data_IF_368120091773
#
_entry.id   IF_368120091773
#
_cell.length_a   1.000
_cell.length_b   1.000
_cell.length_c   1.000
_cell.angle_alpha   90.00
_cell.angle_beta   90.00
_cell.angle_gamma   90.00
#
_symmetry.space_group_name_H-M   'P 1'
#
loop_
_entity.id
_entity.type
_entity.pdbx_description
1 polymer ?
#
# COMPACT_ATOMS: atom_id res chain seq x y z
N UNK A 1 12.39 8.54 7.20
CA UNK A 1 10.96 7.58 7.50
C UNK A 1 9.51 9.20 7.27
N UNK A 2 10.21 10.46 7.47
CA UNK A 2 9.74 11.28 7.07
C UNK A 2 8.72 11.38 5.81
N UNK A 3 9.65 11.26 4.94
CA UNK A 3 9.55 11.28 3.18
C UNK A 3 8.50 10.16 2.76
N UNK A 4 8.72 9.08 3.36
CA UNK A 4 7.87 7.67 3.07
C UNK A 4 6.20 8.00 3.62
N UNK A 5 6.26 8.44 4.95
CA UNK A 5 5.28 8.54 5.48
C UNK A 5 4.22 9.89 4.52
N UNK A 6 5.23 11.06 3.91
CA UNK A 6 4.58 12.18 3.46
C UNK A 6 3.90 11.58 1.98
N UNK A 7 4.85 10.77 1.44
CA UNK A 7 3.91 9.81 -0.26
C UNK A 7 3.26 9.24 -0.17
N UNK A 8 3.19 8.12 1.07
CA UNK A 8 1.61 7.19 1.82
C UNK A 8 0.70 8.04 1.87
N UNK A 9 0.69 9.38 2.63
CA UNK A 9 -0.31 9.95 2.69
C UNK A 9 -0.96 10.76 2.25
N UNK A 10 0.00 11.26 0.37
CA UNK A 10 -0.54 11.39 -0.48
C UNK A 10 -1.21 10.71 -0.93
N UNK A 11 -0.56 9.46 -1.20
CA UNK A 11 -1.73 8.21 -2.26
C UNK A 11 -3.33 8.21 -1.26
N UNK A 12 -3.02 8.02 0.51
CA UNK A 12 -4.57 7.96 0.99
C UNK A 12 -5.21 8.83 0.74
N UNK A 13 -4.76 10.24 0.61
CA UNK A 13 -5.59 11.43 0.09
C UNK A 13 -6.31 11.42 -1.17
N UNK A 14 -5.73 10.83 -2.17
CA UNK A 14 -5.86 10.96 -3.52
C UNK A 14 -7.16 9.58 -3.30
N UNK A 15 -6.78 8.44 -2.74
CA UNK A 15 -7.81 7.35 -2.21
C UNK A 15 -9.32 7.99 -1.98
N UNK A 16 -9.11 8.60 -0.93
CA UNK A 16 -10.13 9.08 0.21
C UNK A 16 -10.83 10.29 -1.29
N UNK A 17 -10.21 10.92 -1.71
CA UNK A 17 -10.92 11.55 -2.85
C UNK A 17 -11.57 10.81 -3.63
N UNK A 18 -11.28 9.95 -4.26
CA UNK A 18 -11.86 8.69 -5.16
C UNK A 18 -12.83 8.32 -4.36
N UNK A 19 -12.88 8.07 -3.56
CA UNK A 19 -14.32 7.18 -2.64
C UNK A 19 -15.16 8.55 -2.14
N UNK A 20 -14.65 9.67 -2.26
CA UNK A 20 -15.81 10.93 -1.53
C UNK A 20 -16.76 11.54 -2.89
N UNK A 21 -15.91 10.96 -4.43
CA UNK A 21 -16.63 11.01 -5.88
C UNK A 21 -17.55 10.17 -5.77
N UNK A 22 -18.01 9.49 -5.17
CA UNK A 22 -18.65 7.96 -5.10
C UNK A 22 -18.39 6.45 -5.70
N UNK A 23 -17.24 6.30 -5.76
CA UNK A 23 -16.66 5.24 -5.93
C UNK A 23 -16.65 4.46 -5.49
N UNK A 24 -16.80 3.30 -5.21
CA UNK A 24 -16.87 1.86 -4.20
C UNK A 24 -15.43 2.10 -3.59
N UNK A 25 -15.71 1.77 -2.19
CA UNK A 25 -14.81 1.52 -1.75
C UNK A 25 -13.36 0.08 -2.34
N UNK A 26 -14.05 -0.91 -2.73
CA UNK A 26 -13.56 -1.92 -3.14
C UNK A 26 -13.32 -1.75 -4.74
N UNK A 27 -13.82 -0.65 -5.25
CA UNK A 27 -12.94 -0.52 -6.34
C UNK A 27 -11.66 0.05 -6.10
N UNK A 28 -11.57 1.12 -5.10
CA UNK A 28 -10.32 1.79 -4.69
C UNK A 28 -9.12 1.54 -4.88
N UNK A 29 -9.94 0.18 -3.88
CA UNK A 29 -8.63 -0.52 -3.54
C UNK A 29 -8.15 -1.33 -4.02
N UNK A 30 -9.04 -2.05 -5.70
CA UNK A 30 -8.62 -2.77 -6.26
C UNK A 30 -7.81 -1.84 -7.37
N UNK A 31 -7.84 -0.83 -7.93
CA UNK A 31 -6.99 0.27 -8.11
C UNK A 31 -6.30 0.54 -7.73
N UNK A 32 -5.35 0.71 -6.78
CA UNK A 32 -4.52 1.18 -5.79
C UNK A 32 -3.53 0.07 -5.79
N UNK A 33 -4.52 -1.00 -6.33
CA UNK A 33 -3.15 -2.21 -5.97
C UNK A 33 -2.61 -2.22 -7.18
N UNK A 34 -3.25 -2.48 -8.39
CA UNK A 34 -3.15 -2.15 -9.53
C UNK A 34 -2.06 -1.19 -10.18
N UNK A 35 -2.30 0.03 -9.53
CA UNK A 35 -1.16 0.82 -9.27
C UNK A 35 0.04 1.06 -8.86
N UNK A 36 0.31 -0.01 -8.13
CA UNK A 36 1.16 -0.24 -7.21
C UNK A 36 1.62 -1.20 -7.71
N UNK A 37 0.90 -2.11 -8.03
CA UNK A 37 2.07 -3.40 -8.79
C UNK A 37 2.64 -3.00 -10.41
N UNK A 38 2.22 -1.81 -11.06
CA UNK A 38 2.54 -1.17 -12.19
C UNK A 38 3.95 -0.36 -11.84
N UNK A 39 3.47 0.84 -10.48
CA UNK A 39 4.62 1.58 -10.31
C UNK A 39 5.94 0.17 -9.86
N UNK A 40 5.68 -1.03 -9.39
CA UNK A 40 6.66 -1.60 -9.08
C UNK A 40 7.44 -2.33 -10.05
N UNK A 41 6.87 -2.68 -11.44
CA UNK A 41 7.21 -2.74 -12.43
C UNK A 41 8.14 -1.93 -13.03
N UNK A 42 7.89 -0.61 -12.84
CA UNK A 42 8.88 0.42 -13.34
C UNK A 42 10.35 0.11 -12.71
N UNK A 43 9.94 0.24 -11.45
CA UNK A 43 11.05 0.66 -10.41
C UNK A 43 11.66 -1.29 -10.54
N UNK A 44 11.40 -2.29 -10.83
CA UNK A 44 12.40 -3.50 -11.04
C UNK A 44 12.81 -3.80 -12.29
N UNK A 45 11.73 -3.51 -13.61
CA UNK A 45 11.95 -3.80 -14.90
C UNK A 45 12.38 -2.34 -15.61
N UNK A 46 12.38 -1.49 -15.07
CA UNK A 46 12.19 -0.25 -15.96
C UNK A 46 11.32 0.03 -16.35
N UNK A 47 11.03 1.21 -17.66
CA UNK A 47 10.01 0.98 -18.60
C UNK A 47 9.82 0.34 -19.52
N UNK A 48 10.27 -0.74 -20.02
CA UNK A 48 10.00 -1.24 -21.12
C UNK A 48 9.64 -2.92 -20.50
N UNK A 49 10.02 -3.38 -19.24
CA UNK A 49 9.89 -4.51 -18.96
C UNK A 49 8.70 -5.08 -18.43
N UNK A 50 8.59 -6.73 -18.40
CA UNK A 50 7.47 -7.24 -17.17
C UNK A 50 8.00 -7.44 -16.51
N UNK A 51 7.31 -8.19 -15.14
CA UNK A 51 8.15 -8.62 -14.37
C UNK A 51 8.47 -10.05 -14.42
N UNK A 52 9.47 -10.54 -14.85
CA UNK A 52 9.95 -11.74 -14.65
C UNK A 52 9.20 -12.51 -13.39
N UNK A 53 8.97 -14.01 -13.04
CA UNK A 53 8.47 -14.64 -12.22
C UNK A 53 9.21 -14.76 -10.93
N UNK A 54 10.07 -14.42 -10.61
CA UNK A 54 10.99 -13.95 -9.74
C UNK A 54 10.70 -12.53 -9.23
N UNK A 55 10.27 -11.99 -9.76
CA UNK A 55 10.56 -10.26 -10.04
C UNK A 55 9.00 -10.23 -9.55
N UNK A 56 7.96 -10.84 -9.87
CA UNK A 56 6.55 -11.07 -9.16
C UNK A 56 6.89 -11.76 -7.44
N UNK A 57 7.28 -12.36 -7.24
CA UNK A 57 7.23 -13.01 -6.10
C UNK A 57 7.82 -12.54 -4.46
N UNK A 58 9.29 -11.50 -5.23
CA UNK A 58 9.53 -10.47 -4.41
C UNK A 58 8.93 -9.20 -4.15
N UNK A 59 7.92 -8.92 -5.35
CA UNK A 59 6.71 -7.61 -4.90
C UNK A 59 5.85 -7.84 -3.96
N UNK A 60 5.37 -9.61 -4.47
CA UNK A 60 4.67 -10.06 -3.27
C UNK A 60 5.16 -10.62 -2.03
N UNK A 61 6.34 -10.85 -1.56
CA UNK A 61 7.28 -10.81 -0.06
C UNK A 61 7.17 -9.22 0.38
N UNK A 62 7.59 -8.09 -0.57
CA UNK A 62 7.43 -6.93 0.33
C UNK A 62 6.29 -6.31 0.66
N UNK A 63 5.25 -6.92 -0.33
CA UNK A 63 3.85 -5.98 0.36
C UNK A 63 3.48 -7.34 1.39
N UNK A 64 3.60 -8.40 1.75
CA UNK A 64 3.41 -9.02 2.80
C UNK A 64 3.94 -8.70 4.17
N UNK A 65 5.44 -8.32 4.08
CA UNK A 65 6.17 -8.08 5.20
C UNK A 65 5.82 -6.48 5.60
N UNK A 66 5.30 -5.43 4.75
CA UNK A 66 4.80 -4.27 4.81
C UNK A 66 3.53 -4.32 5.15
N UNK A 67 2.72 -5.30 4.67
CA UNK A 67 1.13 -5.36 5.67
C UNK A 67 1.28 -6.34 7.34
N UNK A 68 1.95 -7.07 7.29
CA UNK A 68 2.44 -7.38 8.45
C UNK A 68 2.98 -6.21 9.94
N UNK A 69 3.71 -5.61 9.11
CA UNK A 69 3.86 -4.28 9.72
C UNK A 69 2.82 -2.99 10.54
N UNK A 70 2.41 -3.13 8.91
CA UNK A 70 0.78 -2.02 9.60
C UNK A 70 0.13 -2.83 10.13
N UNK A 71 0.06 -4.12 11.00
CA UNK A 71 -1.38 -4.91 10.89
C UNK A 71 -0.82 -4.99 12.97
N UNK A 72 1.04 -5.24 12.43
CA UNK A 72 1.55 -5.38 14.22
C UNK A 72 1.11 -3.87 15.34
N UNK A 73 1.44 -2.43 14.41
CA UNK A 73 1.31 -1.40 14.62
C UNK A 73 -0.35 -0.64 15.05
N UNK A 74 -0.99 -1.83 14.56
CA UNK A 74 -2.24 -1.06 14.59
C UNK A 74 -3.08 -2.21 15.95
N UNK A 75 -2.37 -3.30 16.05
CA UNK A 75 -2.57 -4.10 17.01
C UNK A 75 -2.28 -3.16 18.67
N UNK A 76 -0.81 -3.04 18.13
CA UNK A 76 0.19 -2.16 19.66
C UNK A 76 -0.34 -0.78 19.80
N UNK A 77 -1.62 -0.28 19.00
CA UNK A 77 -2.08 1.28 19.26
C UNK A 77 -3.75 0.84 19.73
N UNK A 78 -3.60 -0.34 19.38
CA UNK A 78 -5.25 -0.80 20.30
C UNK A 78 -5.05 -1.13 21.35
N UNK A 79 -3.80 -1.76 21.88
CA UNK A 79 -3.78 -2.43 22.91
C UNK A 79 -2.93 -0.82 23.88
N UNK A 80 -2.31 -0.19 24.12
CA UNK A 80 -2.45 1.04 24.39
C UNK A 80 -2.94 1.97 24.35
N UNK A 81 -4.34 2.41 23.79
CA UNK A 81 -5.39 2.76 24.19
C UNK A 81 -6.37 1.88 25.00
N UNK A 82 -6.28 0.27 24.97
CA UNK A 82 -7.26 -0.48 25.82
C UNK A 82 -6.31 -0.61 27.29
N UNK A 83 -5.09 0.02 27.17
CA UNK A 83 -4.54 -0.01 29.01
C UNK A 83 -4.75 1.39 29.95
N UNK A 84 -5.14 2.24 28.75
CA UNK A 84 -5.41 4.07 29.50
C UNK A 84 -7.21 3.93 29.87
N UNK A 85 -8.14 3.25 29.63
CA UNK A 85 -9.23 3.10 30.09
C UNK A 85 -9.64 2.19 31.35
#
# INVERSE_FOLDING_TARGET
MEKHNHCTHQIIELANKLKDEGHDIQLVNAALMAASGIYATYSVAGNVGALEPTGVDKVVAMYRQNLEHIQKRKKEDVQGQSGNA
#
